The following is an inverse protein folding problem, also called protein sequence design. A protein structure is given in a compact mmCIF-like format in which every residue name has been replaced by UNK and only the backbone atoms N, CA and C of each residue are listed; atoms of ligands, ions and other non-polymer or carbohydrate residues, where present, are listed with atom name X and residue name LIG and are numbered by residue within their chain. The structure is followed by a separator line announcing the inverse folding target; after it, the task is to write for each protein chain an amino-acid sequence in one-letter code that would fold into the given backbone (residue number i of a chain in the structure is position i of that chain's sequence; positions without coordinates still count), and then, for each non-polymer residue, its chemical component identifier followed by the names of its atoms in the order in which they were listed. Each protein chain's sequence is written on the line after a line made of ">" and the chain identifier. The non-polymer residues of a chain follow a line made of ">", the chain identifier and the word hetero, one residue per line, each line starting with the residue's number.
data_IF_057589893580
#
_entry.id   IF_057589893580
#
_cell.length_a   1.000
_cell.length_b   1.000
_cell.length_c   1.000
_cell.angle_alpha   90.00
_cell.angle_beta   90.00
_cell.angle_gamma   90.00
#
_symmetry.space_group_name_H-M   'P 1'
#
loop_
_entity.id
_entity.type
_entity.pdbx_description
1 polymer ?
#
# COMPACT_ATOMS: atom_id res chain seq x y z
N UNK A 1 -2.45 19.59 -4.77
CA UNK A 1 -3.00 19.76 -5.76
C UNK A 1 -2.32 20.40 -6.70
N UNK A 2 -0.81 20.94 -6.47
CA UNK A 2 -0.06 21.20 -7.44
C UNK A 2 1.52 20.60 -7.55
N UNK A 3 2.49 20.08 -7.98
CA UNK A 3 3.36 19.59 -7.53
C UNK A 3 4.54 21.04 -7.60
N UNK A 4 5.71 21.21 -7.08
CA UNK A 4 6.87 21.81 -6.54
C UNK A 4 7.76 21.57 -7.82
N UNK A 5 8.07 22.28 -8.54
CA UNK A 5 9.78 22.22 -9.12
C UNK A 5 10.50 23.47 -8.88
N UNK A 6 11.40 22.99 -7.87
CA UNK A 6 12.70 23.66 -7.08
C UNK A 6 13.67 23.22 -7.64
N UNK A 7 14.52 24.45 -8.35
CA UNK A 7 15.65 24.13 -8.87
C UNK A 7 16.47 25.05 -8.23
N UNK A 8 16.34 26.13 -6.87
CA UNK A 8 17.25 26.73 -6.42
C UNK A 8 18.61 26.39 -5.49
N UNK A 9 18.55 24.77 -5.21
CA UNK A 9 19.47 24.39 -4.42
C UNK A 9 20.91 23.39 -5.35
N UNK A 10 20.01 23.58 -7.20
CA UNK A 10 21.17 23.75 -8.25
C UNK A 10 21.09 22.25 -8.19
N UNK A 11 20.28 21.42 -7.88
CA UNK A 11 19.26 20.24 -8.01
C UNK A 11 17.90 20.31 -8.35
N UNK A 12 17.34 19.55 -9.35
CA UNK A 12 15.65 19.68 -9.40
C UNK A 12 15.39 18.70 -9.03
N UNK A 13 14.30 19.37 -8.37
CA UNK A 13 13.53 18.55 -7.06
C UNK A 13 12.11 18.70 -7.74
N UNK A 14 11.37 17.82 -7.32
CA UNK A 14 10.38 17.67 -7.75
C UNK A 14 9.56 17.26 -6.02
N UNK A 15 7.84 18.23 -5.61
CA UNK A 15 7.42 18.20 -4.37
C UNK A 15 5.85 17.99 -4.68
N UNK A 16 5.49 17.40 -4.08
CA UNK A 16 3.85 17.28 -3.65
C UNK A 16 3.90 16.80 -2.71
N UNK A 17 2.31 17.90 -1.81
CA UNK A 17 2.62 17.54 -0.40
C UNK A 17 0.52 18.09 -0.61
N UNK A 18 0.10 16.67 0.38
CA UNK A 18 -1.57 17.32 0.64
C UNK A 18 -1.72 17.41 1.84
N UNK A 19 -0.72 17.71 2.79
CA UNK A 19 -0.47 17.94 4.37
C UNK A 19 -0.78 16.39 5.23
N UNK A 20 -0.93 15.57 4.85
CA UNK A 20 -0.58 14.12 5.26
C UNK A 20 -0.13 13.13 4.72
N UNK A 21 0.17 13.76 3.49
CA UNK A 21 1.02 12.58 2.57
C UNK A 21 1.82 13.82 1.92
N UNK A 22 3.40 13.78 2.00
CA UNK A 22 4.25 14.38 1.31
C UNK A 22 5.31 13.35 0.05
N UNK A 23 5.46 14.06 -0.82
CA UNK A 23 6.76 13.17 -1.72
C UNK A 23 7.82 13.90 -1.55
N UNK A 24 9.04 14.22 -1.66
CA UNK A 24 9.77 15.09 -2.50
C UNK A 24 10.58 14.09 -3.46
N UNK A 25 11.04 13.88 -4.91
CA UNK A 25 12.23 13.22 -5.26
C UNK A 25 13.28 13.92 -6.47
N UNK A 26 14.40 13.95 -6.10
CA UNK A 26 15.21 14.58 -7.20
C UNK A 26 15.37 13.85 -8.44
N UNK A 27 15.25 14.60 -9.45
CA UNK A 27 15.46 13.97 -10.72
C UNK A 27 16.69 14.38 -11.12
N UNK A 28 17.68 13.71 -12.05
CA UNK A 28 18.53 14.27 -13.04
C UNK A 28 18.38 15.41 -14.01
N UNK A 29 19.59 16.04 -14.12
CA UNK A 29 19.25 17.51 -15.35
C UNK A 29 20.11 18.87 -15.27
N UNK A 30 20.46 19.32 -16.18
CA UNK A 30 20.73 20.54 -16.37
C UNK A 30 20.28 21.77 -15.41
N UNK A 31 20.52 22.14 -14.58
CA UNK A 31 19.61 23.53 -14.09
C UNK A 31 20.89 24.86 -14.86
N UNK A 32 20.23 25.22 -15.93
CA UNK A 32 20.49 26.69 -16.24
C UNK A 32 20.20 27.62 -15.54
N UNK A 33 19.01 27.95 -14.86
CA UNK A 33 18.42 29.15 -14.15
C UNK A 33 17.81 28.01 -13.09
N UNK A 34 18.10 29.57 -11.45
CA UNK A 34 17.68 28.67 -10.54
C UNK A 34 16.22 29.44 -10.59
N UNK A 35 15.45 28.71 -10.02
CA UNK A 35 14.44 28.83 -9.39
C UNK A 35 13.08 27.94 -8.76
N UNK A 36 11.46 28.62 -9.04
CA UNK A 36 10.62 27.55 -8.15
C UNK A 36 8.98 27.92 -9.00
N UNK A 37 8.72 26.72 -9.02
CA UNK A 37 7.33 27.16 -9.99
C UNK A 37 6.47 26.10 -9.14
N UNK A 38 5.44 26.25 -9.07
CA UNK A 38 3.98 25.27 -8.48
C UNK A 38 2.92 24.69 -9.96
N UNK A 39 3.32 23.82 -10.44
CA UNK A 39 2.84 23.08 -11.78
C UNK A 39 1.36 22.39 -11.63
N UNK A 40 -0.16 22.55 -12.19
CA UNK A 40 -1.45 21.84 -11.54
C UNK A 40 -0.66 20.24 -11.51
N UNK A 41 -0.99 19.60 -10.81
CA UNK A 41 -0.43 18.02 -10.32
C UNK A 41 -0.86 17.15 -11.45
N UNK A 42 -2.37 17.37 -12.14
CA UNK A 42 -2.93 16.62 -12.87
C UNK A 42 -2.19 16.37 -14.57
N UNK A 43 -2.25 17.79 -14.76
CA UNK A 43 -2.30 18.16 -15.96
C UNK A 43 -0.49 17.91 -16.09
N UNK A 44 0.05 18.64 -15.39
CA UNK A 44 1.72 18.22 -15.50
C UNK A 44 1.82 16.93 -15.33
N UNK A 45 1.51 16.09 -14.98
CA UNK A 45 1.39 14.56 -15.10
C UNK A 45 1.30 14.19 -15.93
N UNK A 46 0.10 14.36 -16.23
CA UNK A 46 -0.36 13.69 -17.74
C UNK A 46 -0.35 14.07 -19.03
N UNK A 47 0.95 15.52 -19.20
CA UNK A 47 1.80 15.81 -20.00
C UNK A 47 2.80 14.98 -20.02
N UNK A 48 3.35 14.77 -18.83
CA UNK A 48 4.98 14.47 -18.65
C UNK A 48 4.62 12.63 -19.21
N UNK A 49 3.70 11.99 -19.10
CA UNK A 49 3.52 10.94 -19.28
C UNK A 49 3.15 10.58 -20.72
N UNK A 50 2.83 11.42 -21.18
CA UNK A 50 2.49 11.45 -22.81
C UNK A 50 3.72 12.15 -23.70
N UNK A 51 5.06 12.45 -23.07
CA UNK A 51 5.41 12.71 -24.14
C UNK A 51 6.56 11.63 -25.03
N UNK A 52 7.30 12.09 -25.61
CA UNK A 52 8.19 10.86 -26.09
C UNK A 52 9.41 10.73 -25.34
N UNK A 53 9.95 9.31 -25.03
CA UNK A 53 11.24 9.38 -24.49
C UNK A 53 12.26 10.06 -24.99
N UNK A 54 12.55 11.54 -24.44
CA UNK A 54 13.45 12.51 -25.02
C UNK A 54 13.87 13.46 -23.79
N UNK A 55 14.61 14.30 -24.00
CA UNK A 55 14.81 15.35 -23.26
C UNK A 55 13.76 16.27 -23.58
N UNK A 56 13.53 16.97 -22.05
CA UNK A 56 12.19 17.70 -21.76
C UNK A 56 13.01 18.81 -20.91
N UNK A 57 12.33 20.02 -21.63
CA UNK A 57 13.26 21.03 -21.27
C UNK A 57 11.80 22.12 -20.66
N UNK A 58 12.11 22.77 -19.23
CA UNK A 58 11.26 23.47 -18.45
C UNK A 58 11.60 25.22 -18.20
N UNK A 59 10.73 25.93 -18.71
CA UNK A 59 11.00 27.05 -18.97
C UNK A 59 10.33 28.14 -18.12
N UNK A 60 10.79 28.89 -17.44
CA UNK A 60 9.47 29.75 -16.52
C UNK A 60 9.74 31.02 -16.84
N UNK A 61 8.57 31.76 -16.95
CA UNK A 61 8.55 33.57 -17.18
C UNK A 61 7.81 34.40 -15.50
N UNK A 62 8.37 35.54 -15.44
CA UNK A 62 8.12 36.35 -14.12
C UNK A 62 6.32 36.33 -13.57
N UNK A 63 5.75 35.64 -15.05
CA UNK A 63 3.98 36.03 -14.66
C UNK A 63 3.81 33.97 -14.22
N UNK A 64 4.69 33.14 -13.71
CA UNK A 64 4.37 31.99 -12.97
C UNK A 64 3.86 30.77 -14.84
N UNK A 65 4.42 31.15 -15.70
CA UNK A 65 3.74 30.52 -16.83
C UNK A 65 5.09 29.48 -16.91
N UNK A 66 4.37 28.06 -17.58
CA UNK A 66 5.90 27.22 -17.50
C UNK A 66 5.60 27.09 -19.09
N UNK A 67 6.68 26.90 -19.76
CA UNK A 67 7.24 26.25 -21.21
C UNK A 67 7.84 25.05 -21.25
N UNK A 68 6.75 24.01 -21.45
CA UNK A 68 7.42 22.20 -21.48
C UNK A 68 7.90 22.25 -22.78
N UNK A 69 8.60 21.61 -23.55
CA UNK A 69 9.05 21.59 -24.77
C UNK A 69 9.65 19.88 -24.41
N UNK A 70 9.32 19.02 -25.64
CA UNK A 70 9.87 18.08 -25.73
C UNK A 70 10.07 17.81 -27.49
N UNK A 71 10.86 17.36 -28.13
CA UNK A 71 11.18 17.75 -29.38
C UNK A 71 10.32 18.44 -30.17
N UNK A 72 9.02 18.34 -30.92
CA UNK A 72 8.41 19.33 -31.80
C UNK A 72 7.02 19.56 -30.72
N UNK A 73 6.83 18.68 -29.98
CA UNK A 73 6.10 19.28 -28.21
C UNK A 73 6.08 20.54 -27.82
N UNK A 74 5.04 21.33 -27.58
CA UNK A 74 5.55 22.74 -26.70
C UNK A 74 3.75 23.00 -26.32
N UNK A 75 3.92 22.67 -24.78
CA UNK A 75 3.29 22.93 -23.89
C UNK A 75 3.30 24.27 -23.26
N UNK A 76 2.33 25.13 -23.07
CA UNK A 76 2.02 26.31 -22.22
C UNK A 76 1.40 26.44 -21.11
N UNK A 77 1.65 26.23 -19.92
CA UNK A 77 0.94 26.23 -19.25
C UNK A 77 1.08 27.01 -17.88
N UNK A 78 -0.19 27.64 -17.37
CA UNK A 78 0.14 28.59 -16.11
C UNK A 78 0.61 27.41 -14.96
N UNK A 79 1.48 28.13 -13.62
CA UNK A 79 1.75 27.86 -12.79
C UNK A 79 1.41 28.78 -11.38
N UNK A 80 1.68 28.50 -10.12
CA UNK A 80 1.78 28.88 -9.08
C UNK A 80 3.10 29.54 -8.47
N UNK A 81 3.23 30.77 -7.76
CA UNK A 81 4.64 31.06 -7.28
C UNK A 81 4.96 29.78 -6.49
N UNK A 82 5.98 28.80 -6.77
CA UNK A 82 6.60 27.96 -5.64
C UNK A 82 6.88 28.68 -4.57
N UNK A 83 6.98 29.70 -3.77
CA UNK A 83 6.96 30.30 -2.73
C UNK A 83 6.01 30.07 -2.03
N UNK A 84 4.98 30.27 -2.69
CA UNK A 84 3.51 29.89 -1.93
C UNK A 84 2.98 28.35 -1.52
N UNK A 85 4.22 27.46 -1.85
CA UNK A 85 4.07 25.88 -1.68
C UNK A 85 4.20 25.70 -0.23
N UNK A 86 3.77 25.10 0.39
CA UNK A 86 3.90 24.19 1.57
C UNK A 86 4.80 23.01 1.37
N UNK A 87 5.76 23.64 2.12
CA UNK A 87 7.36 22.37 1.80
C UNK A 87 6.78 21.60 3.00
N UNK A 88 7.57 20.13 2.94
CA UNK A 88 7.32 19.22 3.52
C UNK A 88 8.16 19.72 5.23
N UNK A 89 7.51 18.92 6.31
CA UNK A 89 7.95 19.03 7.54
C UNK A 89 9.42 18.38 7.80
N UNK A 90 10.22 19.12 7.93
CA UNK A 90 11.48 19.11 9.15
C UNK A 90 10.87 17.80 9.98
N UNK A 91 11.71 15.95 9.17
CA UNK A 91 11.95 15.39 10.27
C UNK A 91 13.73 14.97 10.98
N UNK A 92 13.52 14.85 12.12
CA UNK A 92 14.56 14.63 12.85
C UNK A 92 15.04 13.25 12.44
N UNK A 93 16.34 12.88 11.38
CA UNK A 93 16.60 11.38 11.34
C UNK A 93 17.49 10.94 12.59
N UNK A 94 16.77 10.60 13.64
CA UNK A 94 17.91 10.27 14.85
C UNK A 94 17.22 8.26 14.48
N UNK A 95 16.18 8.06 14.82
CA UNK A 95 15.82 6.87 14.65
C UNK A 95 15.05 6.18 13.76
N UNK A 96 15.84 5.35 13.25
CA UNK A 96 15.37 4.60 11.85
C UNK A 96 15.56 3.37 11.69
N UNK A 97 15.18 2.54 10.99
CA UNK A 97 15.12 1.21 10.55
C UNK A 97 15.59 0.55 9.09
N UNK A 98 16.30 -0.39 8.74
CA UNK A 98 16.75 -0.39 7.31
C UNK A 98 16.52 -1.80 6.91
N UNK A 99 15.40 -1.92 5.72
CA UNK A 99 15.22 -3.23 4.89
C UNK A 99 15.51 -2.83 3.72
N UNK A 100 15.17 -4.14 3.15
CA UNK A 100 14.84 -3.89 1.37
C UNK A 100 14.04 -3.58 0.78
N UNK A 101 13.74 -2.73 -0.09
CA UNK A 101 12.62 -1.90 -0.86
C UNK A 101 11.96 -3.27 -0.80
N UNK A 102 11.89 -4.50 -1.58
CA UNK A 102 11.64 -5.85 -2.00
C UNK A 102 10.54 -6.37 -0.78
N UNK A 103 11.46 -6.52 0.52
CA UNK A 103 10.95 -6.95 1.97
C UNK A 103 10.06 -5.54 2.57
N UNK A 104 9.44 -4.44 2.15
CA UNK A 104 8.94 -3.98 2.48
C UNK A 104 7.35 -3.78 1.86
N UNK A 105 7.51 -3.90 0.72
CA UNK A 105 6.86 -4.23 -0.51
C UNK A 105 6.18 -5.03 -0.27
N UNK A 106 6.80 -6.04 -0.03
CA UNK A 106 5.87 -7.84 0.49
C UNK A 106 4.94 -7.58 1.47
N UNK A 107 5.82 -7.09 2.37
CA UNK A 107 5.03 -7.01 3.88
C UNK A 107 3.84 -6.12 3.89
N UNK A 108 3.94 -5.07 2.86
CA UNK A 108 2.41 -4.35 2.22
C UNK A 108 1.72 -5.12 2.10
N UNK A 109 2.39 -5.95 0.57
CA UNK A 109 1.21 -6.71 -0.66
C UNK A 109 0.50 -7.57 0.34
N UNK A 110 0.84 -8.02 1.50
CA UNK A 110 0.44 -9.54 2.51
C UNK A 110 -0.43 -9.02 3.40
N UNK A 111 -0.64 -7.68 3.28
CA UNK A 111 -1.31 -7.21 4.41
C UNK A 111 -2.64 -5.92 4.16
N UNK A 112 -2.15 -5.14 3.24
CA UNK A 112 -2.87 -3.97 2.79
C UNK A 112 -4.15 -4.27 2.58
N UNK A 113 -4.63 -5.37 1.90
CA UNK A 113 -6.00 -5.92 1.65
C UNK A 113 -7.01 -6.01 2.45
N UNK A 114 -6.85 -5.68 3.85
CA UNK A 114 -7.62 -6.06 4.92
C UNK A 114 -7.74 -4.46 6.09
N UNK A 115 -7.15 -3.49 5.26
CA UNK A 115 -7.60 -2.22 6.38
C UNK A 115 -8.95 -1.88 5.76
N UNK A 116 -9.44 -1.13 6.50
CA UNK A 116 -11.45 -1.00 6.11
C UNK A 116 -11.10 0.41 5.38
N UNK A 117 -12.03 0.18 4.32
CA UNK A 117 -12.69 1.76 3.31
C UNK A 117 -13.69 2.78 4.76
N UNK A 118 -13.83 2.23 6.01
CA UNK A 118 -15.00 2.61 6.80
C UNK A 118 -14.56 3.75 7.49
N UNK A 119 -14.60 4.96 7.35
CA UNK A 119 -13.95 5.97 7.82
C UNK A 119 -14.48 6.38 9.39
N UNK A 120 -15.46 5.31 9.63
CA UNK A 120 -15.84 5.60 11.11
C UNK A 120 -14.86 5.18 12.09
N UNK A 121 -13.89 4.26 11.93
CA UNK A 121 -12.61 4.17 12.81
C UNK A 121 -11.35 3.89 11.79
N UNK A 122 -10.83 5.18 12.42
CA UNK A 122 -9.45 6.11 11.77
C UNK A 122 -8.57 4.83 11.77
N UNK A 123 -8.37 4.16 13.16
CA UNK A 123 -7.20 3.49 13.09
C UNK A 123 -7.41 2.04 12.47
N UNK A 124 -8.85 1.32 12.09
CA UNK A 124 -8.93 0.40 10.87
C UNK A 124 -8.15 1.00 9.26
N UNK A 125 -8.31 2.21 9.30
CA UNK A 125 -8.13 2.43 8.30
C UNK A 125 -6.47 2.64 7.68
N UNK A 126 -5.43 2.22 8.85
CA UNK A 126 -4.51 2.06 8.27
C UNK A 126 -3.41 0.80 9.07
N UNK A 127 -2.28 0.70 9.18
CA UNK A 127 -1.85 -0.38 9.72
C UNK A 127 -0.38 -0.44 10.74
N UNK A 128 -0.59 -1.28 11.97
CA UNK A 128 0.06 -1.18 13.04
C UNK A 128 1.21 -1.61 12.75
N UNK A 129 2.20 -0.93 11.97
CA UNK A 129 3.96 -1.43 12.29
C UNK A 129 4.14 -1.55 13.71
N UNK A 130 4.59 -3.13 14.10
CA UNK A 130 5.42 -3.21 15.45
C UNK A 130 7.00 -3.61 14.99
N UNK A 131 7.92 -3.30 15.81
CA UNK A 131 9.19 -3.39 15.73
C UNK A 131 9.71 -4.23 17.28
N UNK A 132 10.37 -5.40 17.28
CA UNK A 132 10.67 -5.13 18.62
C UNK A 132 11.50 -6.57 18.29
N UNK A 133 12.73 -6.12 18.61
CA UNK A 133 14.69 -6.60 18.37
C UNK A 133 14.73 -6.58 17.01
N UNK A 134 14.89 -7.72 16.12
CA UNK A 134 15.01 -7.80 14.90
C UNK A 134 13.63 -8.44 14.16
N UNK A 135 12.42 -8.27 14.89
CA UNK A 135 11.06 -8.87 14.26
C UNK A 135 10.53 -7.47 13.91
N UNK A 136 10.26 -7.29 12.46
CA UNK A 136 9.12 -6.18 12.03
C UNK A 136 7.60 -7.25 11.68
N UNK A 137 6.75 -6.49 12.69
CA UNK A 137 5.52 -7.11 12.59
C UNK A 137 4.52 -6.26 11.65
N UNK A 138 3.70 -6.38 10.64
CA UNK A 138 2.71 -5.32 9.90
C UNK A 138 1.51 -6.00 10.17
N UNK A 139 0.81 -4.90 10.73
CA UNK A 139 -1.20 -5.49 10.98
C UNK A 139 -2.08 -4.62 10.34
N UNK A 140 -3.00 -5.17 9.57
CA UNK A 140 -4.38 -4.59 9.26
C UNK A 140 -5.89 -5.46 9.57
N UNK A 141 -6.62 -4.42 10.12
CA UNK A 141 -8.10 -5.56 10.18
C UNK A 141 -8.74 -4.28 9.53
N UNK A 142 -10.19 -5.27 9.40
CA UNK A 142 -11.48 -4.14 9.05
C UNK A 142 -12.29 -4.84 9.91
N UNK A 143 -12.30 -5.34 11.32
CA UNK A 143 -13.34 -6.11 11.91
C UNK A 143 -14.10 -7.36 11.40
N UNK A 144 -13.82 -7.76 10.44
CA UNK A 144 -14.12 -8.79 10.07
C UNK A 144 -13.20 -10.08 9.60
N UNK A 145 -11.60 -9.33 9.16
CA UNK A 145 -10.37 -10.02 9.02
C UNK A 145 -9.27 -9.14 9.82
N UNK A 146 -8.31 -9.89 9.92
CA UNK A 146 -7.03 -9.26 10.23
C UNK A 146 -5.82 -10.38 9.53
N UNK A 147 -4.79 -9.33 8.79
CA UNK A 147 -3.99 -10.09 8.07
C UNK A 147 -2.56 -9.52 9.24
N UNK A 148 -1.93 -10.27 8.96
CA UNK A 148 -0.70 -10.10 9.91
C UNK A 148 0.59 -10.71 8.77
N UNK A 149 1.33 -10.08 8.54
CA UNK A 149 2.70 -10.36 7.94
C UNK A 149 3.70 -10.05 8.77
N UNK A 150 4.78 -11.19 9.60
CA UNK A 150 6.21 -10.97 10.47
C UNK A 150 7.28 -10.95 9.37
N UNK A 151 8.39 -10.48 9.47
CA UNK A 151 9.57 -10.83 8.95
C UNK A 151 11.18 -10.67 9.85
N UNK A 152 12.15 -10.78 9.76
CA UNK A 152 13.51 -10.95 10.80
C UNK A 152 14.17 -9.91 9.69
N UNK A 153 14.32 -8.67 10.40
CA UNK A 153 15.40 -7.65 10.26
C UNK A 153 16.56 -7.90 10.37
N UNK A 154 17.65 -7.45 9.47
CA UNK A 154 18.55 -7.57 9.49
C UNK A 154 19.36 -7.44 10.91
N UNK A 155 19.20 -6.20 11.43
CA UNK A 155 19.40 -5.51 12.91
C UNK A 155 18.47 -5.89 13.97
N UNK A 156 18.80 -5.52 15.11
CA UNK A 156 18.34 -5.58 16.38
C UNK A 156 17.82 -3.70 16.11
N UNK A 157 16.55 -3.11 17.22
CA UNK A 157 16.42 -2.05 17.25
C UNK A 157 15.32 -1.63 18.32
N UNK A 158 15.32 -1.09 19.06
CA UNK A 158 14.33 -0.93 19.89
C UNK A 158 13.32 -0.63 19.69
N UNK A 159 11.94 -1.35 20.62
CA UNK A 159 10.41 -0.99 20.27
C UNK A 159 9.97 -0.29 19.46
N UNK A 160 9.40 -0.49 18.60
CA UNK A 160 8.68 1.05 18.07
C UNK A 160 7.13 0.18 17.55
N UNK A 161 6.18 1.37 18.11
CA UNK A 161 4.75 1.03 17.70
C UNK A 161 4.04 2.27 16.79
N UNK A 162 3.93 1.95 15.76
CA UNK A 162 3.34 3.17 14.87
C UNK A 162 2.18 2.89 13.91
N UNK A 163 0.69 3.58 13.95
CA UNK A 163 -0.08 3.42 12.97
C UNK A 163 0.06 4.26 11.63
N UNK A 164 0.86 3.63 10.28
CA UNK A 164 0.75 4.06 9.45
C UNK A 164 -0.34 4.23 8.68
N UNK A 165 -0.89 5.47 7.74
CA UNK A 165 -2.05 5.05 7.19
C UNK A 165 -2.43 4.27 5.63
N UNK A 166 -2.85 3.61 5.56
CA UNK A 166 -2.89 2.68 4.10
C UNK A 166 -2.75 3.11 2.95
N UNK A 167 -3.43 4.54 2.89
CA UNK A 167 -2.90 5.79 1.75
C UNK A 167 -1.69 5.88 1.45
N UNK A 168 -1.06 5.90 2.66
CA UNK A 168 1.11 6.20 2.34
C UNK A 168 1.95 4.82 2.43
N UNK A 169 1.00 3.35 2.80
CA UNK A 169 1.45 2.51 2.54
C UNK A 169 1.04 1.56 1.15
N UNK A 170 0.46 2.33 0.77
CA UNK A 170 -0.58 1.69 -0.96
C UNK A 170 0.76 2.87 -1.46
N UNK A 171 0.71 4.45 -1.18
CA UNK A 171 1.41 5.04 -2.80
C UNK A 171 3.03 4.19 -2.64
N UNK A 172 3.61 4.39 -0.85
CA UNK A 172 4.73 3.83 -1.27
C UNK A 172 5.06 2.29 -1.87
N UNK A 173 3.90 1.29 -1.71
CA UNK A 173 4.19 0.08 -2.72
C UNK A 173 4.46 0.16 -4.02
N UNK A 174 4.02 1.33 -4.45
CA UNK A 174 3.79 1.90 -5.93
C UNK A 174 5.01 2.07 -6.49
N UNK A 175 6.13 3.25 -5.70
CA UNK A 175 6.94 4.10 -5.99
C UNK A 175 8.13 3.20 -5.44
N UNK A 176 8.17 2.02 -4.80
CA UNK A 176 9.50 1.08 -4.49
C UNK A 176 9.58 0.17 -5.79
N UNK A 177 11.14 0.36 -5.84
CA UNK A 177 11.71 -0.62 -6.99
C UNK A 177 11.30 -1.94 -6.68
N UNK A 178 11.23 -2.63 -5.71
CA UNK A 178 11.18 -3.94 -5.23
C UNK A 178 12.58 -4.84 -5.19
N UNK A 179 13.47 -4.38 -5.54
CA UNK A 179 15.14 -5.13 -5.84
C UNK A 179 15.29 -5.36 -4.15
N UNK A 180 15.68 -6.51 -3.97
CA UNK A 180 16.11 -7.11 -2.72
C UNK A 180 17.50 -6.34 -2.36
N UNK A 181 18.30 -5.16 -3.27
CA UNK A 181 20.05 -5.06 -2.81
C UNK A 181 19.59 -3.85 -2.65
N UNK A 182 18.16 -3.08 -3.39
CA UNK A 182 17.90 -1.61 -2.69
C UNK A 182 17.42 -1.54 -1.34
N UNK A 183 17.63 -0.50 -0.56
CA UNK A 183 17.31 -0.76 1.04
C UNK A 183 16.45 0.87 0.68
N UNK A 184 15.73 0.93 1.85
CA UNK A 184 15.14 1.72 2.49
C UNK A 184 14.95 1.84 4.09
N UNK A 185 14.92 3.42 4.04
CA UNK A 185 15.29 3.64 5.66
C UNK A 185 14.21 4.33 6.46
N UNK A 186 13.46 3.77 7.19
CA UNK A 186 12.24 4.45 7.76
C UNK A 186 12.32 5.19 9.24
N UNK A 187 12.38 6.18 9.43
CA UNK A 187 12.31 6.91 10.33
C UNK A 187 11.42 7.40 10.90
N UNK A 188 10.83 7.24 12.08
CA UNK A 188 10.22 7.38 12.97
C UNK A 188 9.83 8.70 14.35
N UNK A 189 9.20 9.50 14.30
CA UNK A 189 8.81 10.81 15.46
C UNK A 189 7.55 10.39 16.10
N UNK A 190 7.16 11.06 17.20
CA UNK A 190 5.76 10.67 17.62
C UNK A 190 4.67 10.85 16.59
N UNK A 191 5.02 12.30 15.37
CA UNK A 191 3.86 12.49 14.68
C UNK A 191 3.55 11.83 13.17
N UNK A 192 5.20 11.30 12.66
CA UNK A 192 5.70 10.88 11.36
C UNK A 192 6.16 9.74 10.99
N UNK A 193 6.52 9.22 10.03
CA UNK A 193 6.62 8.12 9.56
C UNK A 193 7.74 8.53 8.31
N UNK A 194 8.97 9.01 7.92
CA UNK A 194 9.57 9.01 6.72
C UNK A 194 10.32 7.80 6.40
N UNK A 195 10.11 7.66 5.09
CA UNK A 195 10.79 6.51 4.25
C UNK A 195 11.61 7.17 3.21
N UNK A 196 12.73 6.98 3.11
CA UNK A 196 13.80 7.28 1.93
C UNK A 196 14.49 6.13 1.90
N UNK A 197 14.26 6.09 0.51
CA UNK A 197 14.98 5.54 -0.76
C UNK A 197 15.31 6.30 -1.97
N UNK A 198 16.59 5.92 -2.40
CA UNK A 198 17.25 6.27 -3.68
C UNK A 198 17.22 7.96 -3.38
N UNK A 199 16.57 8.40 -4.47
CA UNK A 199 16.58 9.95 -4.46
C UNK A 199 15.28 10.21 -3.99
N UNK A 200 14.51 9.60 -3.15
CA UNK A 200 13.19 9.82 -2.86
C UNK A 200 13.06 9.90 -1.58
N UNK A 201 12.24 10.43 -0.96
CA UNK A 201 11.70 11.07 0.43
C UNK A 201 10.09 10.83 0.64
N UNK A 202 9.90 10.19 0.81
CA UNK A 202 8.05 9.95 1.40
C UNK A 202 7.97 10.56 3.12
N UNK A 203 7.18 11.12 3.46
CA UNK A 203 6.46 11.96 4.77
C UNK A 203 5.23 11.36 4.98
N UNK A 204 5.21 11.26 6.05
CA UNK A 204 3.36 10.80 6.19
C UNK A 204 3.07 11.03 7.62
N UNK A 205 2.27 11.97 8.08
CA UNK A 205 1.44 11.61 9.45
C UNK A 205 1.07 10.22 9.74
N UNK A 206 1.46 9.76 11.17
CA UNK A 206 0.46 8.83 11.88
C UNK A 206 -0.87 9.17 12.22
N UNK A 207 -1.36 7.94 12.18
CA UNK A 207 -2.63 8.13 12.60
C UNK A 207 -2.28 7.55 14.55
N UNK A 208 -2.87 9.07 15.09
CA UNK A 208 -2.68 8.94 16.80
C UNK A 208 -3.63 8.02 17.34
N UNK A 209 -3.32 7.37 18.58
CA UNK A 209 -4.36 6.61 18.88
C UNK A 209 -3.57 5.16 19.54
N UNK A 210 -4.66 4.30 20.42
CA UNK A 210 -4.38 3.34 20.29
C UNK A 210 -4.66 1.91 19.45
N UNK A 211 -3.89 1.62 18.52
CA UNK A 211 -4.38 0.17 17.78
C UNK A 211 -4.92 -1.23 18.53
N UNK A 212 -5.91 -1.78 18.31
CA UNK A 212 -6.64 -2.88 18.77
C UNK A 212 -5.71 -4.01 19.71
N UNK A 213 -5.59 -4.84 20.25
CA UNK A 213 -5.17 -5.71 20.89
C UNK A 213 -5.34 -6.84 20.50
N UNK A 214 -4.51 -7.12 19.16
CA UNK A 214 -4.52 -8.18 18.16
C UNK A 214 -4.42 -9.35 18.78
N UNK A 215 -3.60 -9.66 19.67
CA UNK A 215 -3.37 -10.79 20.29
C UNK A 215 -4.10 -11.28 20.87
N UNK A 216 -4.85 -10.78 21.51
CA UNK A 216 -6.38 -11.25 22.42
C UNK A 216 -7.57 -11.42 20.97
N UNK A 217 -7.31 -10.86 20.14
CA UNK A 217 -8.68 -11.35 19.07
C UNK A 217 -7.91 -12.86 18.12
N UNK A 218 -6.81 -13.07 18.20
CA UNK A 218 -6.41 -14.49 17.24
C UNK A 218 -6.83 -15.87 18.68
N UNK A 219 -7.32 -16.91 18.60
CA UNK A 219 -7.35 -17.81 19.07
C UNK A 219 -6.27 -18.70 18.53
N UNK A 220 -5.94 -19.29 19.34
CA UNK A 220 -4.52 -20.52 19.11
C UNK A 220 -5.16 -22.31 19.16
N UNK A 221 -6.55 -21.81 19.24
CA UNK A 221 -7.43 -23.26 19.69
C UNK A 221 -7.92 -23.00 18.26
N UNK A 222 -7.92 -24.02 17.19
CA UNK A 222 -8.89 -24.90 16.58
C UNK A 222 -9.48 -25.82 16.39
N UNK A 223 -10.63 -26.05 16.01
CA UNK A 223 -11.13 -27.80 16.06
C UNK A 223 -10.89 -28.48 14.57
N UNK A 224 -10.87 -27.92 13.67
CA UNK A 224 -11.12 -28.31 12.53
C UNK A 224 -9.75 -27.78 11.76
N UNK A 225 -8.68 -28.36 11.13
CA UNK A 225 -8.01 -28.22 10.11
C UNK A 225 -7.78 -28.43 8.85
N UNK A 226 -7.66 -27.89 7.92
CA UNK A 226 -7.78 -28.37 6.28
C UNK A 226 -6.49 -27.88 5.62
N UNK A 227 -5.86 -28.79 4.93
CA UNK A 227 -4.76 -28.48 3.68
C UNK A 227 -5.80 -28.97 2.26
N UNK A 228 -5.11 -27.78 1.77
CA UNK A 228 -6.18 -27.50 0.12
C UNK A 228 -5.03 -27.22 -0.72
N UNK A 229 -5.27 -27.51 -1.57
CA UNK A 229 -4.52 -26.84 -3.08
C UNK A 229 -4.85 -25.20 -3.19
N UNK A 230 -3.76 -24.66 -2.55
CA UNK A 230 -4.28 -23.29 -2.69
C UNK A 230 -5.11 -22.71 -4.46
N UNK A 231 -4.67 -23.87 -5.85
CA UNK A 231 -5.42 -22.87 -6.95
C UNK A 231 -6.46 -23.54 -7.06
N UNK A 232 -6.87 -24.35 -6.48
CA UNK A 232 -8.40 -25.08 -6.60
C UNK A 232 -9.43 -24.59 -5.82
N UNK A 233 -8.97 -24.25 -4.71
CA UNK A 233 -9.60 -23.35 -3.58
C UNK A 233 -10.26 -22.01 -4.29
N UNK A 234 -9.21 -21.45 -4.96
CA UNK A 234 -9.26 -19.90 -5.49
C UNK A 234 -10.27 -19.87 -6.56
N UNK A 235 -9.84 -21.45 -8.00
CA UNK A 235 -10.56 -21.45 -8.84
C UNK A 235 -12.32 -21.38 -8.56
N UNK A 236 -12.34 -22.27 -7.72
CA UNK A 236 -13.80 -22.80 -6.85
C UNK A 236 -14.78 -21.66 -6.65
N UNK A 237 -13.38 -20.63 -5.70
CA UNK A 237 -14.66 -19.51 -5.19
C UNK A 237 -14.68 -18.23 -6.18
N UNK A 238 -13.41 -18.28 -6.91
CA UNK A 238 -13.92 -17.25 -8.24
C UNK A 238 -15.39 -17.84 -9.41
N UNK A 239 -15.41 -18.77 -9.83
CA UNK A 239 -16.41 -19.33 -9.94
C UNK A 239 -17.75 -19.25 -9.04
N UNK A 240 -18.08 -19.46 -7.94
CA UNK A 240 -18.73 -19.41 -7.07
C UNK A 240 -19.41 -17.92 -7.13
N UNK A 241 -18.60 -17.16 -7.23
CA UNK A 241 -18.85 -15.35 -7.21
C UNK A 241 -19.12 -14.79 -8.10
N UNK A 242 -19.30 -15.54 -9.45
CA UNK A 242 -20.01 -15.36 -10.97
C UNK A 242 -21.28 -15.16 -10.55
N UNK A 243 -21.77 -15.96 -9.53
CA UNK A 243 -23.47 -16.21 -8.91
C UNK A 243 -23.68 -15.09 -7.98
N UNK A 244 -22.83 -14.36 -7.55
CA UNK A 244 -23.17 -12.92 -6.45
C UNK A 244 -23.04 -12.04 -7.28
N UNK A 245 -24.16 -10.90 -7.26
CA UNK A 245 -24.01 -9.30 -7.51
C UNK A 245 -23.14 -8.37 -6.48
N UNK A 246 -22.35 -7.75 -6.78
CA UNK A 246 -21.32 -6.93 -6.40
C UNK A 246 -22.25 -6.04 -4.98
N UNK A 247 -23.66 -5.52 -5.22
CA UNK A 247 -24.55 -5.14 -4.41
C UNK A 247 -24.92 -6.11 -3.39
N UNK A 248 -24.68 -7.65 -3.63
CA UNK A 248 -25.35 -8.62 -2.60
C UNK A 248 -24.08 -9.35 -1.90
N UNK A 249 -24.58 -8.91 -0.31
CA UNK A 249 -23.25 -9.78 0.75
C UNK A 249 -23.84 -11.25 1.08
N UNK A 250 -23.66 -11.85 0.04
CA UNK A 250 -24.05 -13.59 0.32
C UNK A 250 -23.01 -14.23 0.07
N UNK A 251 -23.02 -15.23 1.24
CA UNK A 251 -21.95 -15.95 2.08
C UNK A 251 -22.17 -16.99 0.90
N UNK A 252 -21.00 -17.44 0.33
CA UNK A 252 -20.56 -18.82 0.24
C UNK A 252 -20.33 -20.33 1.13
N UNK A 253 -21.18 -20.91 0.92
CA UNK A 253 -21.40 -22.23 1.97
C UNK A 253 -20.18 -23.30 2.15
N UNK A 254 -19.51 -23.43 2.84
CA UNK A 254 -18.21 -24.49 2.97
C UNK A 254 -18.48 -25.65 4.04
N UNK A 255 -18.85 -26.34 3.60
CA UNK A 255 -18.74 -28.07 4.53
C UNK A 255 -18.24 -29.05 4.51
N UNK A 256 -17.11 -28.91 5.06
CA UNK A 256 -15.83 -29.52 5.40
C UNK A 256 -16.37 -30.98 6.39
N UNK A 257 -16.04 -31.97 5.60
CA UNK A 257 -16.12 -33.75 5.71
C UNK A 257 -15.34 -34.00 5.51
N UNK A 258 -15.28 -35.55 6.19
CA UNK A 258 -13.49 -36.44 5.68
C UNK A 258 -13.13 -36.35 4.12
N UNK A 259 -12.43 -35.87 3.90
CA UNK A 259 -11.48 -35.93 2.25
C UNK A 259 -12.08 -35.02 1.70
N UNK A 260 -13.53 -34.49 2.10
CA UNK A 260 -14.15 -33.03 1.10
C UNK A 260 -14.58 -32.37 1.85
N UNK A 261 -14.62 -30.72 0.91
CA UNK A 261 -14.80 -29.87 0.94
C UNK A 261 -15.84 -29.20 -0.06
N UNK A 262 -17.13 -29.29 0.74
CA UNK A 262 -18.60 -29.04 -0.08
C UNK A 262 -18.56 -27.36 -0.77
N UNK A 263 -18.61 -26.96 -1.53
CA UNK A 263 -19.01 -25.09 -1.39
C UNK A 263 -20.23 -24.63 -2.40
N UNK A 264 -20.99 -24.31 -1.56
CA UNK A 264 -22.13 -23.87 -2.11
C UNK A 264 -22.50 -22.48 -2.29
N UNK A 265 -23.24 -22.37 -3.20
CA UNK A 265 -23.75 -20.60 -3.17
C UNK A 265 -25.21 -20.89 -3.90
N UNK A 266 -26.23 -19.99 -3.48
CA UNK A 266 -27.51 -20.01 -4.42
C UNK A 266 -28.04 -18.42 -4.13
N UNK A 267 -28.11 -18.02 -5.51
CA UNK A 267 -28.65 -16.57 -5.30
C UNK A 267 -29.64 -16.26 -6.64
N UNK A 268 -30.28 -14.96 -6.78
CA UNK A 268 -31.61 -15.11 -7.56
C UNK A 268 -30.83 -15.05 -9.18
N UNK A 269 -29.74 -15.31 -9.46
CA UNK A 269 -28.73 -16.09 -10.77
C UNK A 269 -28.79 -17.26 -10.69
N UNK A 270 -28.75 -17.62 -10.07
CA UNK A 270 -28.61 -19.48 -10.01
C UNK A 270 -27.73 -19.74 -8.80
N UNK A 271 -27.34 -21.30 -8.85
CA UNK A 271 -27.11 -22.40 -8.23
C UNK A 271 -25.54 -22.89 -8.31
N UNK A 272 -24.87 -23.13 -7.62
CA UNK A 272 -23.34 -23.87 -8.07
C UNK A 272 -22.90 -24.27 -6.30
N UNK A 273 -22.65 -25.88 -7.19
CA UNK A 273 -22.15 -26.88 -6.31
C UNK A 273 -21.16 -27.22 -5.96
N UNK A 274 -19.83 -27.35 -5.71
CA UNK A 274 -18.53 -27.91 -6.62
C UNK A 274 -17.56 -28.67 -4.77
N UNK A 275 -17.09 -29.68 -5.06
CA UNK A 275 -16.61 -30.68 -4.24
C UNK A 275 -15.09 -30.09 -4.35
N UNK A 276 -14.29 -30.25 -3.53
CA UNK A 276 -12.75 -29.94 -3.27
C UNK A 276 -12.14 -30.89 -2.27
N UNK A 277 -11.46 -31.65 -3.23
CA UNK A 277 -10.27 -33.06 -2.12
C UNK A 277 -9.29 -31.84 -1.28
N UNK A 278 -9.93 -32.49 0.02
CA UNK A 278 -8.80 -32.06 1.03
C UNK A 278 -8.20 -32.90 2.41
N UNK A 279 -7.39 -32.95 2.91
CA UNK A 279 -6.61 -33.48 3.97
C UNK A 279 -7.56 -32.55 5.32
N UNK A 280 -8.34 -33.74 6.18
CA UNK A 280 -8.76 -32.34 7.36
C UNK A 280 -8.32 -33.39 8.50
N UNK A 281 -8.07 -32.95 9.59
CA UNK A 281 -7.79 -32.91 11.11
C UNK A 281 -9.01 -32.28 12.03
N UNK A 282 -9.90 -32.97 12.76
CA UNK A 282 -10.71 -32.36 13.81
C UNK A 282 -11.93 -32.78 12.75
N UNK A 283 -12.75 -32.09 13.62
CA UNK A 283 -14.27 -31.64 13.59
C UNK A 283 -15.24 -31.34 12.02
N UNK A 284 -15.85 -32.19 11.79
CA UNK A 284 -16.97 -31.53 10.71
C UNK A 284 -17.10 -30.00 10.96
N UNK A 285 -17.49 -29.11 9.88
CA UNK A 285 -17.44 -27.96 9.92
C UNK A 285 -18.57 -27.74 8.39
N UNK A 286 -19.40 -26.39 9.19
CA UNK A 286 -20.61 -26.17 8.44
C UNK A 286 -20.37 -24.54 8.68
N UNK A 287 -19.35 -23.45 7.52
CA UNK A 287 -19.47 -22.29 7.77
C UNK A 287 -19.90 -21.33 6.28
N UNK A 288 -20.34 -20.28 6.70
CA UNK A 288 -20.15 -19.20 5.79
C UNK A 288 -18.97 -18.33 5.71
N UNK A 289 -18.77 -17.92 4.08
CA UNK A 289 -17.73 -16.94 4.33
C UNK A 289 -17.90 -15.98 3.03
N UNK A 290 -17.35 -14.04 3.31
CA UNK A 290 -17.74 -13.34 2.03
C UNK A 290 -16.52 -14.07 1.50
N UNK A 291 -16.68 -14.51 -0.10
CA UNK A 291 -15.61 -14.96 -1.14
C UNK A 291 -14.58 -14.26 -1.32
N UNK A 292 -14.66 -12.32 -1.15
CA UNK A 292 -14.05 -11.63 -1.27
C UNK A 292 -12.61 -11.76 -0.41
N UNK A 293 -13.09 -12.15 0.76
CA UNK A 293 -12.52 -12.09 1.84
C UNK A 293 -11.18 -12.91 1.86
N UNK A 294 -11.71 -14.33 1.37
CA UNK A 294 -10.94 -15.38 0.66
C UNK A 294 -9.88 -15.33 -0.12
N UNK A 295 -10.71 -14.48 -1.01
CA UNK A 295 -10.00 -14.16 -2.51
C UNK A 295 -8.68 -13.77 -2.55
N UNK A 296 -8.63 -12.41 -1.56
CA UNK A 296 -7.79 -11.18 -1.06
C UNK A 296 -6.73 -11.98 -0.43
N UNK A 297 -7.18 -13.15 0.34
CA UNK A 297 -5.75 -13.56 1.41
C UNK A 297 -5.39 -14.15 -0.17
N UNK A 298 -5.96 -15.26 -0.63
CA UNK A 298 -5.17 -16.33 -1.47
C UNK A 298 -4.36 -15.67 -2.44
N UNK A 299 -4.96 -14.42 -3.33
CA UNK A 299 -3.81 -13.92 -3.65
C UNK A 299 -2.84 -13.24 -3.74
N UNK A 300 -2.86 -13.23 -2.11
CA UNK A 300 -1.10 -12.88 -1.71
C UNK A 300 -0.09 -13.64 -0.81
N UNK A 301 -0.89 -15.05 -0.72
CA UNK A 301 -0.03 -16.36 0.00
C UNK A 301 0.33 -16.81 -1.58
N UNK A 302 1.96 -17.22 -1.22
CA UNK A 302 2.66 -17.24 -2.35
C UNK A 302 2.77 -19.30 -1.95
N UNK A 303 2.59 -19.83 -1.00
CA UNK A 303 2.21 -21.33 -1.06
C UNK A 303 1.36 -21.97 -1.84
N UNK A 304 1.39 -23.48 -2.28
CA UNK A 304 0.63 -24.32 -3.11
C UNK A 304 -0.65 -24.66 -2.11
N UNK A 305 -0.14 -24.97 -0.90
CA UNK A 305 -1.09 -25.33 -0.31
C UNK A 305 -1.58 -24.24 1.10
#
# INVERSE_FOLDING_TARGET
>A
ECILIDTTSGVIKLTANDMDLGIETTVDGDVLDKGCIALEAKLFSEIVRKLPDSEVTIETDDNNKALIKCEKAKFNIAGKDGEDFVALPEIEKTHFITLSQFSLKEIIRQTIFSISDNESNRMMSGELLQIDQDQLRLVSLDGQRISIRKISLKESYDPIKAVIPGKTLNEISKILSGDMDDDVRIYFTDRHVLFEFDQTVVVSRLLEGEYFQIDKMISSDYNTKITINKKELQGCIERASLLIRESERKPIIINVTDGSMEMKIQSAMGSMNEDIDISKEGRDIMIGFNPKFILDALRVIDDEE
#
